data_IF_441146100434
#
_entry.id   IF_441146100434
#
_cell.length_a   1.000
_cell.length_b   1.000
_cell.length_c   1.000
_cell.angle_alpha   90.00
_cell.angle_beta   90.00
_cell.angle_gamma   90.00
#
_symmetry.space_group_name_H-M   'P 1'
#
loop_
_entity.id
_entity.type
_entity.pdbx_description
1 polymer ?
#
# COMPACT_ATOMS: atom_id res chain seq x y z
N UNK A 1 -8.58 6.25 -7.15
CA UNK A 1 -9.63 7.56 -6.46
C UNK A 1 -9.10 8.64 -5.88
N UNK A 2 -8.12 8.88 -4.87
CA UNK A 2 -7.51 9.87 -4.89
C UNK A 2 -6.34 10.15 -5.36
N UNK A 3 -5.63 9.60 -5.48
CA UNK A 3 -4.03 9.84 -6.19
C UNK A 3 -4.82 10.13 -7.47
N UNK A 4 -6.04 9.62 -8.24
CA UNK A 4 -6.47 9.97 -9.95
C UNK A 4 -7.51 11.48 -9.79
N UNK A 5 -7.87 11.45 -8.65
CA UNK A 5 -8.50 12.76 -8.35
C UNK A 5 -7.90 13.37 -8.20
N UNK A 6 -6.49 13.61 -7.93
CA UNK A 6 -5.72 15.25 -7.61
C UNK A 6 -5.22 14.82 -8.96
N UNK A 7 -5.23 14.38 -9.94
CA UNK A 7 -5.03 14.85 -10.92
C UNK A 7 -6.14 15.20 -12.40
N UNK A 8 -7.00 15.12 -11.76
CA UNK A 8 -7.88 15.34 -12.76
C UNK A 8 -8.53 13.98 -13.42
N UNK A 9 -8.37 12.82 -12.87
CA UNK A 9 -8.36 11.43 -14.00
C UNK A 9 -9.39 10.71 -13.11
N UNK A 10 -10.69 10.01 -13.99
CA UNK A 10 -11.43 9.50 -13.59
C UNK A 10 -10.88 7.63 -13.47
N UNK A 11 -10.66 6.89 -12.32
CA UNK A 11 -10.54 6.08 -12.59
C UNK A 11 -11.70 5.00 -12.52
N UNK A 12 -12.25 3.77 -13.20
CA UNK A 12 -12.83 2.94 -13.30
C UNK A 12 -12.28 1.65 -12.46
N UNK A 13 -12.84 0.77 -11.80
CA UNK A 13 -12.69 -0.12 -11.48
C UNK A 13 -13.53 -1.17 -11.46
N UNK A 14 -13.48 -2.11 -12.95
CA UNK A 14 -14.13 -3.23 -13.65
C UNK A 14 -14.75 -4.18 -12.93
N UNK A 15 -13.73 -4.67 -11.89
CA UNK A 15 -13.37 -5.58 -10.75
C UNK A 15 -14.92 -5.74 -9.48
N UNK A 16 -15.05 -4.15 -9.81
CA UNK A 16 -15.74 -4.03 -8.46
C UNK A 16 -17.28 -3.33 -8.67
N UNK A 17 -17.35 -4.02 -10.08
CA UNK A 17 -18.91 -4.15 -10.49
C UNK A 17 -19.21 -4.75 -9.97
N UNK A 18 -20.92 -4.65 -9.69
CA UNK A 18 -21.72 -5.71 -8.78
C UNK A 18 -22.58 -6.76 -9.49
N UNK A 19 -22.60 -6.39 -11.02
CA UNK A 19 -23.26 -7.48 -12.01
C UNK A 19 -21.57 -8.30 -11.92
N UNK A 20 -20.47 -8.01 -11.87
CA UNK A 20 -19.16 -8.92 -11.79
C UNK A 20 -18.97 -9.44 -9.90
N UNK A 21 -19.28 -9.24 -8.81
CA UNK A 21 -19.47 -9.05 -7.77
C UNK A 21 -20.65 -10.02 -7.78
N UNK A 22 -21.89 -10.19 -8.36
CA UNK A 22 -22.73 -11.25 -8.25
C UNK A 22 -22.37 -12.58 -8.15
N UNK A 23 -21.68 -12.74 -9.88
CA UNK A 23 -21.08 -13.95 -10.45
C UNK A 23 -20.15 -14.43 -9.70
N UNK A 24 -19.00 -13.30 -9.32
CA UNK A 24 -17.92 -14.14 -8.30
C UNK A 24 -17.91 -14.55 -6.73
N UNK A 25 -19.20 -13.88 -6.43
CA UNK A 25 -19.77 -14.56 -5.10
C UNK A 25 -20.39 -15.59 -5.04
N UNK A 26 -20.39 -16.14 -5.87
CA UNK A 26 -21.23 -17.84 -6.20
C UNK A 26 -20.45 -19.07 -6.81
N UNK A 27 -18.78 -18.76 -7.20
CA UNK A 27 -18.31 -19.42 -7.44
C UNK A 27 -17.84 -20.12 -6.19
N UNK A 28 -17.69 -21.39 -6.53
CA UNK A 28 -17.31 -22.50 -5.35
C UNK A 28 -15.44 -22.05 -4.95
N UNK A 29 -15.18 -22.26 -3.98
CA UNK A 29 -13.89 -22.20 -3.31
C UNK A 29 -13.26 -22.88 -4.35
N UNK A 30 -13.17 -23.76 -4.51
CA UNK A 30 -12.20 -24.73 -5.48
C UNK A 30 -11.67 -24.32 -6.79
N UNK A 31 -13.10 -23.28 -7.24
CA UNK A 31 -12.80 -22.39 -8.50
C UNK A 31 -12.09 -21.14 -8.35
N UNK A 32 -12.00 -20.74 -6.95
CA UNK A 32 -11.29 -19.40 -6.53
C UNK A 32 -9.68 -19.90 -6.38
N UNK A 33 -9.49 -21.08 -5.81
CA UNK A 33 -8.19 -21.41 -5.24
C UNK A 33 -7.84 -22.86 -5.58
N UNK A 34 -6.34 -23.22 -6.03
CA UNK A 34 -6.16 -24.86 -6.12
C UNK A 34 -5.26 -24.88 -5.67
N UNK A 35 -4.20 -26.17 -4.91
CA UNK A 35 -2.93 -26.42 -4.94
C UNK A 35 -1.91 -25.75 -5.70
N UNK A 36 -2.04 -25.29 -6.83
CA UNK A 36 -0.84 -25.16 -8.06
C UNK A 36 -1.50 -23.47 -8.38
N UNK A 37 -2.86 -23.16 -8.12
CA UNK A 37 -2.85 -21.44 -8.81
C UNK A 37 -4.30 -20.74 -7.49
N UNK A 38 -4.20 -19.27 -8.17
CA UNK A 38 -5.06 -18.40 -7.25
C UNK A 38 -6.02 -17.93 -8.41
N UNK A 39 -6.99 -17.57 -8.45
CA UNK A 39 -7.84 -17.26 -9.32
C UNK A 39 -7.97 -18.04 -10.69
N UNK A 40 -8.66 -19.47 -10.33
CA UNK A 40 -8.57 -20.16 -11.03
C UNK A 40 -9.75 -20.01 -12.32
N UNK A 41 -10.77 -19.95 -11.70
CA UNK A 41 -11.86 -19.83 -12.63
C UNK A 41 -11.28 -18.53 -13.56
N UNK A 42 -11.31 -17.63 -13.67
CA UNK A 42 -11.08 -16.24 -13.78
C UNK A 42 -9.86 -16.65 -14.99
N UNK A 43 -8.61 -17.15 -14.72
CA UNK A 43 -7.72 -17.93 -15.35
C UNK A 43 -7.91 -18.47 -16.85
N UNK A 44 -9.40 -19.40 -16.02
CA UNK A 44 -9.72 -20.10 -17.47
C UNK A 44 -10.57 -19.00 -18.36
N UNK A 45 -11.34 -18.54 -17.51
CA UNK A 45 -12.19 -17.56 -18.65
C UNK A 45 -11.63 -16.65 -19.20
N UNK A 46 -10.45 -16.32 -19.11
CA UNK A 46 -9.55 -15.33 -19.99
C UNK A 46 -8.47 -16.29 -21.17
N UNK A 47 -8.89 -17.60 -20.88
CA UNK A 47 -7.45 -18.06 -21.40
C UNK A 47 -7.48 -17.96 -23.20
N UNK A 48 -8.13 -18.00 -23.65
CA UNK A 48 -8.61 -17.43 -25.25
C UNK A 48 -8.26 -16.12 -25.28
N UNK A 49 -8.16 -15.32 -24.83
CA UNK A 49 -8.29 -13.52 -24.44
C UNK A 49 -6.98 -12.96 -24.83
N UNK A 50 -5.65 -14.02 -23.73
CA UNK A 50 -4.54 -13.15 -23.24
C UNK A 50 -3.75 -14.36 -23.12
N UNK A 51 -2.60 -14.09 -23.71
CA UNK A 51 -1.16 -14.78 -23.96
C UNK A 51 -1.04 -16.17 -22.35
N UNK A 52 -0.47 -17.02 -23.27
CA UNK A 52 -0.56 -18.15 -22.20
C UNK A 52 0.31 -17.71 -20.95
N UNK A 53 1.53 -17.02 -21.22
CA UNK A 53 2.80 -16.60 -19.80
C UNK A 53 2.15 -15.47 -18.86
N UNK A 54 0.97 -14.99 -19.15
CA UNK A 54 0.13 -13.71 -18.78
C UNK A 54 -0.92 -14.65 -17.66
N UNK A 55 -1.37 -16.00 -18.30
CA UNK A 55 -2.02 -16.82 -17.14
C UNK A 55 -1.19 -17.92 -16.08
N UNK A 56 -0.09 -17.79 -16.63
CA UNK A 56 0.74 -18.73 -15.71
C UNK A 56 1.58 -17.82 -14.38
N UNK A 57 1.55 -16.51 -14.68
CA UNK A 57 2.68 -15.31 -14.28
C UNK A 57 1.75 -15.81 -12.79
N UNK A 58 2.43 -15.60 -11.68
CA UNK A 58 2.45 -15.41 -10.31
C UNK A 58 1.57 -14.21 -9.96
N UNK A 59 1.06 -14.33 -8.97
CA UNK A 59 0.25 -12.63 -8.70
C UNK A 59 1.54 -12.10 -7.81
N UNK A 60 1.77 -10.81 -8.15
CA UNK A 60 2.75 -10.01 -8.09
C UNK A 60 1.66 -8.49 -7.82
N UNK A 61 2.03 -8.17 -6.59
CA UNK A 61 1.66 -6.75 -6.29
C UNK A 61 1.69 -5.90 -7.05
N UNK A 62 1.90 -4.33 -6.12
CA UNK A 62 2.26 -2.73 -6.85
C UNK A 62 3.62 -2.97 -5.79
N UNK A 63 4.82 -3.72 -5.64
CA UNK A 63 5.26 -3.08 -4.89
C UNK A 63 5.92 -1.89 -5.21
N UNK A 64 6.38 -1.01 -4.23
CA UNK A 64 7.18 0.25 -4.11
C UNK A 64 8.02 0.20 -3.46
N UNK A 65 9.51 0.49 -4.03
CA UNK A 65 10.77 0.65 -3.43
C UNK A 65 10.98 1.31 -2.23
N UNK A 66 10.37 0.78 -1.07
CA UNK A 66 9.96 1.36 0.40
C UNK A 66 11.91 0.42 0.80
N UNK A 67 12.33 -0.56 0.96
CA UNK A 67 13.05 -0.92 0.62
C UNK A 67 14.10 0.18 0.33
N UNK A 68 14.29 0.35 -1.04
CA UNK A 68 15.13 1.35 -0.98
C UNK A 68 15.39 2.53 -0.67
N UNK A 69 14.03 3.21 -0.33
CA UNK A 69 13.60 4.76 -0.06
C UNK A 69 14.25 4.81 0.96
N UNK A 70 14.13 3.84 2.27
CA UNK A 70 14.15 4.05 3.51
C UNK A 70 15.59 3.84 3.69
N UNK A 71 16.45 3.42 3.33
CA UNK A 71 18.02 3.54 3.06
C UNK A 71 18.60 4.90 2.84
N UNK A 72 17.80 5.44 2.09
CA UNK A 72 18.39 6.61 1.37
C UNK A 72 17.58 8.31 1.55
N UNK A 73 16.62 8.29 0.26
CA UNK A 73 15.89 9.64 -0.22
C UNK A 73 14.70 9.92 1.21
N UNK A 74 14.64 8.68 1.74
CA UNK A 74 13.06 8.79 2.88
C UNK A 74 13.69 8.19 4.39
N UNK A 75 14.91 8.34 4.61
CA UNK A 75 15.45 7.93 5.80
C UNK A 75 15.44 9.10 7.03
N UNK A 76 16.05 10.20 6.57
CA UNK A 76 15.62 11.34 7.24
C UNK A 76 14.16 11.44 8.02
N UNK A 77 13.46 11.36 6.86
CA UNK A 77 12.03 11.73 6.75
C UNK A 77 11.58 10.88 8.22
N UNK A 78 12.13 9.34 7.79
CA UNK A 78 11.65 8.23 8.61
C UNK A 78 12.24 8.48 9.88
N UNK A 79 12.96 9.08 10.28
CA UNK A 79 13.84 9.43 11.11
C UNK A 79 13.61 10.53 12.06
N UNK A 80 12.80 11.38 11.51
CA UNK A 80 12.34 12.32 12.41
C UNK A 80 11.21 12.56 12.48
N UNK A 81 10.22 11.43 11.80
CA UNK A 81 8.62 10.81 12.09
C UNK A 81 9.05 10.15 13.75
N UNK A 82 9.66 9.18 13.47
CA UNK A 82 10.12 8.63 14.73
C UNK A 82 10.46 9.59 15.91
N UNK A 83 11.53 10.41 15.72
CA UNK A 83 12.09 11.46 16.92
C UNK A 83 10.48 12.39 17.20
N UNK A 84 10.15 12.66 16.52
CA UNK A 84 8.72 13.58 16.81
C UNK A 84 7.68 13.10 17.30
N UNK A 85 7.52 11.48 17.35
CA UNK A 85 6.53 10.68 17.75
C UNK A 85 5.83 10.62 19.42
N UNK A 86 5.53 11.09 19.78
CA UNK A 86 4.64 11.23 20.85
C UNK A 86 4.55 10.12 21.91
N UNK A 87 4.23 9.28 20.99
CA UNK A 87 3.84 7.38 21.18
C UNK A 87 4.48 6.73 21.57
N UNK A 88 5.81 7.35 22.65
CA UNK A 88 6.77 6.67 23.84
C UNK A 88 5.92 5.60 24.34
N UNK A 89 4.92 5.63 25.06
CA UNK A 89 3.85 4.76 25.92
C UNK A 89 2.87 3.65 25.13
N UNK A 90 3.46 3.68 23.63
CA UNK A 90 2.70 2.62 23.42
C UNK A 90 3.94 1.58 22.20
N UNK A 91 5.33 2.43 21.65
CA UNK A 91 6.21 1.88 20.92
C UNK A 91 7.80 2.55 21.89
N UNK A 92 8.42 1.20 21.85
CA UNK A 92 9.71 1.95 22.28
C UNK A 92 10.57 2.62 20.96
N UNK A 93 10.12 3.99 21.38
CA UNK A 93 11.38 4.55 20.20
C UNK A 93 12.32 4.59 19.94
N UNK A 94 13.28 4.36 21.00
CA UNK A 94 14.91 3.87 20.31
C UNK A 94 14.82 2.67 19.94
N UNK A 95 14.07 1.30 20.22
CA UNK A 95 14.15 0.77 18.86
C UNK A 95 13.83 0.84 17.78
N UNK A 96 12.61 1.55 17.79
CA UNK A 96 12.55 1.76 16.03
C UNK A 96 13.69 2.16 15.60
N UNK A 97 14.16 3.76 15.98
CA UNK A 97 15.37 4.41 15.18
C UNK A 97 16.16 3.77 15.29
N UNK A 98 16.86 2.38 16.30
CA UNK A 98 18.16 1.42 15.84
C UNK A 98 17.41 0.23 14.79
N UNK A 99 15.82 -0.08 14.46
CA UNK A 99 16.13 -0.69 13.42
C UNK A 99 15.64 -0.24 11.95
N UNK A 100 15.91 1.25 12.28
CA UNK A 100 15.86 1.97 10.87
C UNK A 100 17.00 2.32 10.72
N UNK A 101 18.52 1.87 11.37
CA UNK A 101 19.48 2.53 11.33
C UNK A 101 20.37 1.20 10.67
N UNK A 102 19.70 -0.13 11.82
CA UNK A 102 20.18 -1.56 10.95
C UNK A 102 19.55 -1.84 9.75
N UNK A 103 18.51 -1.18 9.40
CA UNK A 103 18.11 -1.36 7.99
C UNK A 103 18.70 -0.33 7.14
N UNK A 104 19.01 0.96 7.43
CA UNK A 104 19.89 1.55 6.08
C UNK A 104 20.99 0.92 6.10
N UNK A 105 22.09 0.40 7.13
CA UNK A 105 23.42 0.28 6.94
C UNK A 105 23.57 -1.24 6.92
N UNK A 106 22.51 -2.12 7.37
CA UNK A 106 22.71 -3.59 7.36
C UNK A 106 22.39 -4.33 6.48
N UNK A 107 22.54 -5.79 6.28
CA UNK A 107 21.93 -6.55 5.04
C UNK A 107 20.75 -6.43 5.09
N UNK A 108 19.77 -6.89 6.52
CA UNK A 108 19.04 -7.34 6.33
C UNK A 108 17.62 -6.32 6.38
N UNK A 109 16.56 -6.75 5.34
CA UNK A 109 15.19 -5.77 5.21
C UNK A 109 14.27 -5.69 6.16
N UNK A 110 14.26 -4.37 7.04
CA UNK A 110 13.20 -4.19 7.65
C UNK A 110 12.22 -3.20 7.69
N UNK A 111 12.13 -3.02 6.44
CA UNK A 111 11.37 -2.13 5.33
C UNK A 111 9.66 -2.27 5.64
N UNK A 112 9.36 -3.30 5.74
CA UNK A 112 7.65 -2.97 6.19
C UNK A 112 7.46 -3.05 7.98
N UNK A 113 8.36 -3.75 8.70
CA UNK A 113 8.48 -3.19 10.22
C UNK A 113 8.68 -1.72 10.18
N UNK A 114 9.42 -1.34 9.53
CA UNK A 114 9.45 0.45 9.62
C UNK A 114 8.39 1.14 9.37
N UNK A 115 8.03 0.48 8.48
CA UNK A 115 6.88 1.33 7.39
C UNK A 115 5.61 1.16 8.46
N UNK A 116 5.37 -0.17 9.15
CA UNK A 116 4.17 0.10 9.61
C UNK A 116 4.22 0.97 10.88
N UNK A 117 5.52 1.03 11.73
CA UNK A 117 5.61 2.05 12.52
C UNK A 117 5.17 3.63 12.11
N UNK A 118 6.07 4.06 11.47
CA UNK A 118 5.80 5.14 10.60
C UNK A 118 4.55 5.35 10.33
N UNK A 119 3.55 4.76 9.64
CA UNK A 119 1.95 4.81 9.67
C UNK A 119 1.32 5.07 10.92
N UNK A 120 1.93 4.21 11.76
CA UNK A 120 1.08 4.36 12.84
C UNK A 120 1.21 5.84 13.60
N UNK A 121 2.60 6.00 13.34
CA UNK A 121 3.07 7.59 14.15
C UNK A 121 2.56 8.55 13.52
N UNK A 122 2.77 8.70 12.28
CA UNK A 122 2.29 9.48 11.49
C UNK A 122 0.35 9.74 11.59
N UNK A 123 -0.38 8.45 12.10
CA UNK A 123 -1.35 8.81 12.07
C UNK A 123 -2.15 9.49 13.70
N UNK A 124 -1.03 8.78 14.42
CA UNK A 124 -1.09 9.01 15.83
C UNK A 124 -1.22 10.60 15.60
N UNK A 125 -0.19 10.99 15.76
CA UNK A 125 0.37 12.44 15.39
C UNK A 125 -0.63 13.49 14.72
N UNK A 126 -1.48 12.53 13.49
CA UNK A 126 -2.50 13.50 13.01
C UNK A 126 -3.98 13.57 14.11
N UNK A 127 -4.34 11.80 14.49
CA UNK A 127 -5.73 12.22 15.41
C UNK A 127 -5.29 12.37 16.31
N UNK A 128 -4.43 12.32 17.48
CA UNK A 128 -4.26 11.99 18.34
C UNK A 128 -3.40 13.18 19.11
N UNK A 129 -2.27 13.00 18.89
CA UNK A 129 -1.25 14.12 19.12
C UNK A 129 -1.67 15.77 18.74
N UNK A 130 -2.81 15.71 17.67
CA UNK A 130 -2.65 16.73 16.53
C UNK A 130 -1.55 17.73 16.26
N UNK A 131 -0.20 16.92 16.17
CA UNK A 131 1.23 17.56 15.88
C UNK A 131 1.11 17.97 14.29
N UNK A 132 0.82 16.92 13.95
CA UNK A 132 0.66 17.05 12.38
C UNK A 132 -0.77 17.44 12.19
N UNK A 133 -0.47 18.12 11.55
CA UNK A 133 -1.88 18.78 10.35
C UNK A 133 -1.70 19.20 8.81
N UNK A 134 -2.08 17.65 8.20
CA UNK A 134 -2.13 17.69 6.63
C UNK A 134 -2.85 18.94 6.37
N UNK A 135 -1.86 19.84 5.23
CA UNK A 135 -2.44 20.97 4.45
C UNK A 135 -2.82 19.95 3.61
N UNK A 136 -4.33 20.19 3.21
CA UNK A 136 -4.97 19.42 2.27
C UNK A 136 -4.89 20.72 0.92
N UNK A 137 -4.25 20.81 -0.20
CA UNK A 137 -4.26 21.81 -1.11
C UNK A 137 -5.45 22.14 -1.32
N UNK A 138 -6.63 22.94 -1.74
CA UNK A 138 -7.68 23.31 -2.17
C UNK A 138 -7.41 23.70 -3.73
N UNK A 139 -7.44 22.57 -4.76
CA UNK A 139 -6.98 22.96 -6.56
C UNK A 139 -8.55 24.08 -6.53
N UNK A 140 -8.23 24.93 -7.45
CA UNK A 140 -8.82 25.74 -8.21
C UNK A 140 -9.46 25.10 -9.88
N UNK A 141 -10.33 24.71 -9.59
CA UNK A 141 -11.05 24.03 -10.90
C UNK A 141 -11.41 25.11 -11.79
N UNK A 142 -10.96 24.77 -13.22
CA UNK A 142 -11.02 25.49 -13.87
C UNK A 142 -12.83 25.59 -14.35
N UNK A 143 -13.64 24.65 -14.42
CA UNK A 143 -14.77 23.87 -14.53
C UNK A 143 -15.65 24.91 -12.94
N UNK A 144 -16.38 25.34 -12.82
CA UNK A 144 -17.48 25.55 -12.09
C UNK A 144 -18.64 24.89 -12.18
N UNK A 145 -19.25 23.95 -11.86
CA UNK A 145 -20.42 23.07 -12.14
C UNK A 145 -21.58 23.90 -11.70
#
# INVERSE_FOLDING_TARGET
DKMTMANSLELRVPFLDVEVFAVASSIPTAQKITKETTKYALRRALADIVPPHVLERAKLGFPVPIRHWLKDVMYDWARAIITESQADHLIDRDAALRLLDDHRTGPHDYSRKIWTLLVFMLWHGIFVEERIHPKVPEPVYPVRL
#
